data_IF_831998127356
#
_entry.id   IF_831998127356
#
_cell.length_a   1.000
_cell.length_b   1.000
_cell.length_c   1.000
_cell.angle_alpha   90.00
_cell.angle_beta   90.00
_cell.angle_gamma   90.00
#
_symmetry.space_group_name_H-M   'P 1'
#
loop_
_entity.id
_entity.type
_entity.pdbx_description
1 polymer ?
#
# COMPACT_ATOMS: atom_id res chain seq x y z
N UNK A 1 -41.28 -6.78 -11.03
CA UNK A 1 -39.84 -7.45 -11.07
C UNK A 1 -39.17 -7.61 -9.41
N UNK A 2 -38.98 -8.28 -8.99
CA UNK A 2 -38.10 -8.87 -8.34
C UNK A 2 -37.10 -8.09 -8.23
N UNK A 3 -36.57 -7.07 -7.41
CA UNK A 3 -35.46 -6.71 -7.18
C UNK A 3 -34.85 -7.37 -6.22
N UNK A 4 -35.07 -8.08 -5.23
CA UNK A 4 -34.20 -8.62 -4.13
C UNK A 4 -33.09 -9.84 -5.16
N UNK A 5 -33.80 -10.08 -6.47
CA UNK A 5 -32.90 -11.01 -6.50
C UNK A 5 -31.05 -10.89 -7.16
N UNK A 6 -31.34 -9.48 -7.09
CA UNK A 6 -30.17 -8.74 -7.59
C UNK A 6 -29.42 -8.13 -6.32
N UNK A 7 -29.92 -8.49 -4.91
CA UNK A 7 -28.94 -8.16 -4.10
C UNK A 7 -28.67 -9.27 -2.78
N UNK A 8 -28.64 -10.31 -3.68
CA UNK A 8 -28.31 -11.96 -3.13
C UNK A 8 -26.80 -11.30 -2.94
N UNK A 9 -26.43 -12.75 -1.99
CA UNK A 9 -24.58 -12.89 -1.90
C UNK A 9 -24.17 -13.10 -2.71
N UNK A 10 -25.05 -14.24 -3.54
CA UNK A 10 -24.31 -14.47 -4.89
C UNK A 10 -24.32 -13.87 -6.21
N UNK A 11 -25.43 -12.84 -6.19
CA UNK A 11 -25.09 -11.47 -7.18
C UNK A 11 -24.24 -10.69 -6.73
N UNK A 12 -23.90 -10.75 -5.77
CA UNK A 12 -22.97 -9.48 -5.38
C UNK A 12 -21.60 -10.32 -5.64
N UNK A 13 -21.68 -11.53 -5.00
CA UNK A 13 -20.14 -11.80 -5.30
C UNK A 13 -19.81 -12.00 -6.88
N UNK A 14 -20.87 -12.72 -7.77
CA UNK A 14 -20.69 -12.75 -9.09
C UNK A 14 -19.89 -11.33 -9.95
N UNK A 15 -21.06 -10.28 -9.40
CA UNK A 15 -20.73 -8.86 -9.69
C UNK A 15 -18.97 -8.10 -9.79
N UNK A 16 -18.76 -8.75 -8.70
CA UNK A 16 -17.06 -8.74 -8.45
C UNK A 16 -16.05 -9.42 -9.26
N UNK A 17 -16.97 -10.06 -10.25
CA UNK A 17 -15.98 -11.01 -11.13
C UNK A 17 -15.71 -10.45 -12.36
N UNK A 18 -16.92 -9.54 -12.72
CA UNK A 18 -17.16 -8.11 -13.85
C UNK A 18 -16.29 -7.51 -13.75
N UNK A 19 -16.33 -6.57 -12.28
CA UNK A 19 -15.25 -5.63 -12.42
C UNK A 19 -14.21 -5.35 -12.89
N UNK A 20 -13.55 -4.43 -13.43
CA UNK A 20 -11.97 -4.27 -13.82
C UNK A 20 -11.28 -4.25 -12.86
N UNK A 21 -9.60 -4.53 -13.06
CA UNK A 21 -8.72 -4.78 -12.20
C UNK A 21 -8.29 -3.17 -11.73
N UNK A 22 -8.00 -3.17 -10.43
CA UNK A 22 -8.06 -1.83 -10.12
C UNK A 22 -6.27 -1.18 -9.41
N UNK A 23 -6.02 -0.19 -10.74
CA UNK A 23 -4.23 -0.30 -10.04
C UNK A 23 -4.00 0.69 -8.87
N UNK A 24 -2.99 0.52 -8.02
CA UNK A 24 -2.38 0.87 -7.02
C UNK A 24 -1.09 0.97 -6.43
N UNK A 25 -0.45 2.15 -7.15
CA UNK A 25 0.94 2.34 -7.47
C UNK A 25 1.97 2.26 -6.29
N UNK A 26 1.52 2.20 -5.31
CA UNK A 26 2.79 1.82 -3.93
C UNK A 26 2.07 0.12 -4.12
N UNK A 27 0.78 -0.09 -3.74
CA UNK A 27 1.10 -1.88 -3.37
C UNK A 27 1.27 -2.73 -4.38
N UNK A 28 1.30 -2.20 -5.89
CA UNK A 28 1.54 -2.79 -6.88
C UNK A 28 2.62 -3.20 -6.99
N UNK A 29 3.40 -2.04 -6.83
CA UNK A 29 4.91 -1.95 -7.41
C UNK A 29 5.60 -2.79 -5.73
N UNK A 30 5.35 -2.68 -4.33
CA UNK A 30 6.30 -2.62 -3.70
C UNK A 30 5.30 -3.84 -2.90
N UNK A 31 4.14 -4.13 -2.68
CA UNK A 31 3.26 -5.36 -1.74
C UNK A 31 2.68 -6.51 -2.79
N UNK A 32 3.59 -6.60 -3.57
CA UNK A 32 2.94 -8.14 -4.85
C UNK A 32 2.73 -9.41 -3.99
N UNK A 33 3.54 -9.40 -2.81
CA UNK A 33 3.27 -9.90 -1.99
C UNK A 33 2.17 -10.11 -1.32
N UNK A 34 0.80 -10.98 -1.50
CA UNK A 34 -0.58 -10.97 -0.71
C UNK A 34 -0.59 -12.16 -0.39
N UNK A 35 -1.08 -12.27 1.15
CA UNK A 35 -1.13 -13.00 1.97
C UNK A 35 -2.20 -13.14 2.88
N UNK A 36 -3.02 -13.96 3.07
CA UNK A 36 -4.27 -13.99 3.78
C UNK A 36 -4.07 -14.88 5.08
N UNK A 37 -4.13 -14.27 6.14
CA UNK A 37 -4.08 -14.46 7.24
C UNK A 37 -5.35 -14.81 8.18
N UNK A 38 -5.22 -16.44 8.56
CA UNK A 38 -6.41 -16.99 9.51
C UNK A 38 -7.03 -16.16 10.49
N UNK A 39 -6.28 -15.28 11.20
CA UNK A 39 -6.85 -14.80 12.32
C UNK A 39 -6.75 -13.15 12.64
N UNK A 40 -7.70 -12.44 12.96
CA UNK A 40 -8.24 -11.31 13.09
C UNK A 40 -6.69 -10.51 13.62
N UNK A 41 -6.05 -10.86 14.26
CA UNK A 41 -4.87 -10.26 14.73
C UNK A 41 -3.31 -10.90 14.91
N UNK A 42 -2.31 -10.21 13.64
CA UNK A 42 -1.33 -10.74 13.39
C UNK A 42 -0.13 -10.89 14.02
N UNK A 43 0.43 -11.89 14.89
CA UNK A 43 1.95 -12.09 15.91
C UNK A 43 2.82 -11.69 14.73
N UNK A 44 3.99 -11.70 16.13
CA UNK A 44 5.21 -11.14 15.73
C UNK A 44 6.01 -12.51 14.84
N UNK A 45 5.42 -14.03 14.86
CA UNK A 45 5.89 -14.77 13.70
C UNK A 45 5.85 -14.54 12.38
N UNK A 46 4.57 -13.92 12.17
CA UNK A 46 4.00 -13.67 11.19
C UNK A 46 4.59 -12.61 10.18
N UNK A 47 5.27 -11.08 11.24
CA UNK A 47 5.66 -10.06 10.96
C UNK A 47 7.28 -10.31 10.66
N UNK A 48 7.98 -11.61 11.27
CA UNK A 48 9.30 -12.11 11.32
C UNK A 48 9.88 -12.19 9.65
N UNK A 49 10.79 -11.79 10.01
CA UNK A 49 11.15 -11.77 8.36
C UNK A 49 12.53 -12.73 8.20
N UNK A 50 12.96 -13.49 7.06
CA UNK A 50 13.48 -14.67 7.17
C UNK A 50 14.81 -14.74 7.82
N UNK A 51 15.36 -15.37 8.47
CA UNK A 51 16.40 -15.41 9.05
C UNK A 51 17.64 -14.90 7.80
N UNK A 52 18.87 -14.59 7.78
CA UNK A 52 19.77 -13.65 6.86
C UNK A 52 20.74 -15.26 6.78
N UNK A 53 21.71 -15.61 6.01
CA UNK A 53 22.90 -16.41 5.65
C UNK A 53 22.89 -17.31 7.27
N UNK A 54 22.70 -18.37 7.02
CA UNK A 54 23.01 -19.36 8.06
C UNK A 54 24.50 -20.26 7.57
N UNK A 55 25.07 -20.39 8.90
CA UNK A 55 26.62 -21.37 8.67
C UNK A 55 26.09 -22.71 8.00
N UNK A 56 27.07 -22.78 6.76
CA UNK A 56 27.27 -24.70 6.10
C UNK A 56 27.25 -25.47 7.55
N UNK A 57 26.78 -26.68 7.20
CA UNK A 57 26.65 -27.89 8.45
C UNK A 57 28.10 -28.73 7.99
N UNK A 58 28.27 -29.54 8.65
CA UNK A 58 29.10 -30.75 8.19
C UNK A 58 28.54 -31.81 7.80
N UNK A 59 28.62 -32.54 6.71
CA UNK A 59 27.62 -33.15 6.06
C UNK A 59 27.62 -34.53 7.41
N UNK A 60 26.42 -35.21 7.87
CA UNK A 60 26.33 -35.82 8.32
C UNK A 60 26.13 -34.99 10.53
N UNK A 61 26.43 -33.75 10.55
CA UNK A 61 25.75 -33.03 11.56
C UNK A 61 24.24 -32.83 11.60
N UNK A 62 23.90 -32.61 12.90
CA UNK A 62 22.49 -32.15 13.19
C UNK A 62 22.23 -30.77 12.29
N UNK A 63 21.15 -30.46 11.53
CA UNK A 63 20.74 -29.41 11.27
C UNK A 63 20.62 -28.11 12.25
N UNK A 64 21.26 -26.55 11.51
CA UNK A 64 21.01 -26.00 12.10
C UNK A 64 19.25 -25.09 12.27
N UNK A 65 19.28 -25.11 13.98
CA UNK A 65 17.50 -24.73 14.10
C UNK A 65 18.08 -23.17 14.29
N UNK A 66 16.98 -22.75 12.92
CA UNK A 66 16.05 -21.59 12.73
C UNK A 66 15.42 -21.15 14.43
N UNK A 67 16.10 -20.31 15.11
CA UNK A 67 15.53 -19.55 15.92
C UNK A 67 14.83 -18.53 16.15
N UNK A 68 13.75 -18.00 15.81
CA UNK A 68 13.27 -16.39 15.69
C UNK A 68 13.90 -15.91 16.52
N UNK A 69 14.75 -14.36 15.86
CA UNK A 69 14.84 -13.63 17.57
C UNK A 69 13.77 -13.40 18.30
N UNK A 70 13.53 -13.47 19.02
CA UNK A 70 12.54 -12.62 20.38
C UNK A 70 12.36 -11.35 20.28
N UNK A 71 12.04 -10.57 19.30
CA UNK A 71 11.85 -9.23 19.02
C UNK A 71 10.34 -9.45 20.07
N UNK A 72 10.51 -7.95 20.78
CA UNK A 72 8.89 -7.84 21.78
C UNK A 72 7.69 -7.59 20.69
N UNK A 73 7.24 -8.50 20.86
CA UNK A 73 6.04 -8.31 19.72
C UNK A 73 5.03 -8.21 20.53
N UNK A 74 4.52 -7.14 20.01
CA UNK A 74 2.85 -6.43 20.40
C UNK A 74 2.37 -7.40 19.21
N UNK A 75 1.33 -8.08 19.28
CA UNK A 75 -0.04 -8.50 18.95
C UNK A 75 -0.27 -7.40 18.04
N UNK A 76 -0.62 -7.39 16.58
CA UNK A 76 -1.22 -6.10 15.70
C UNK A 76 -2.79 -6.61 15.50
N UNK A 77 -3.54 -5.94 15.92
CA UNK A 77 -5.15 -5.99 15.42
C UNK A 77 -5.15 -5.54 14.53
N UNK A 78 -6.20 -6.13 13.41
CA UNK A 78 -5.90 -5.56 11.93
C UNK A 78 -7.54 -5.11 11.61
N UNK A 79 -7.84 -3.64 12.24
CA UNK A 79 -8.99 -3.03 11.94
C UNK A 79 -9.75 -3.42 10.48
N UNK A 80 -10.62 -3.42 10.68
CA UNK A 80 -11.40 -3.29 9.34
C UNK A 80 -11.53 -2.14 8.06
N UNK A 81 -11.90 -2.07 6.99
CA UNK A 81 -12.03 -0.97 6.33
C UNK A 81 -13.56 -1.45 5.21
N UNK A 82 -14.33 -0.39 6.27
CA UNK A 82 -15.87 -0.74 6.01
C UNK A 82 -17.07 -0.06 5.70
N UNK A 83 -16.69 0.78 4.25
CA UNK A 83 -17.78 1.22 3.86
C UNK A 83 -18.99 0.76 3.45
N UNK A 84 -20.13 1.16 3.34
CA UNK A 84 -21.12 0.71 2.96
C UNK A 84 -22.21 2.10 2.16
N UNK A 85 -23.11 1.64 1.11
CA UNK A 85 -24.30 2.27 0.61
C UNK A 85 -25.36 1.67 0.77
N UNK A 86 -26.29 2.59 1.60
CA UNK A 86 -27.88 2.52 1.74
C UNK A 86 -28.54 3.20 0.47
N UNK A 87 -29.38 2.07 -0.14
CA UNK A 87 -30.31 1.82 -0.77
C UNK A 87 -31.75 2.15 -0.34
N UNK A 88 -32.56 3.21 -0.36
CA UNK A 88 -33.55 3.61 0.38
C UNK A 88 -34.82 2.38 -0.50
N UNK A 89 -36.16 2.49 0.08
CA UNK A 89 -37.23 1.92 -0.58
C UNK A 89 -37.47 2.95 -1.85
N UNK A 90 -37.45 3.81 -1.33
CA UNK A 90 -37.82 4.98 -2.56
C UNK A 90 -37.17 4.84 -3.76
N UNK A 91 -35.48 4.68 -3.69
CA UNK A 91 -34.25 4.29 -4.61
C UNK A 91 -35.07 3.18 -5.37
N UNK A 92 -34.94 2.19 -4.80
CA UNK A 92 -35.32 0.80 -4.70
C UNK A 92 -36.29 0.70 -6.26
N UNK A 93 -37.80 1.74 -5.91
CA UNK A 93 -39.03 2.37 -6.28
C UNK A 93 -38.73 2.49 -7.62
N UNK A 94 -37.64 3.60 -7.64
CA UNK A 94 -37.35 4.46 -8.73
C UNK A 94 -36.80 3.13 -9.98
N UNK A 95 -36.20 2.13 -9.31
CA UNK A 95 -35.18 1.16 -9.96
C UNK A 95 -36.37 0.56 -10.77
N UNK A 96 -37.50 0.05 -10.71
CA UNK A 96 -38.56 -0.30 -11.33
C UNK A 96 -39.03 -0.17 -12.37
N UNK A 97 -38.16 1.68 -12.95
CA UNK A 97 -38.29 1.89 -14.09
C UNK A 97 -37.22 1.68 -15.14
N UNK A 98 -36.36 0.97 -14.84
CA UNK A 98 -35.25 0.55 -15.52
C UNK A 98 -35.23 -0.78 -16.00
N UNK A 99 -34.53 -1.50 -16.86
CA UNK A 99 -34.17 -2.72 -17.05
C UNK A 99 -33.90 -3.84 -16.52
N UNK A 100 -33.71 -4.85 -16.48
CA UNK A 100 -33.23 -5.68 -15.74
C UNK A 100 -31.28 -5.48 -15.56
N UNK A 101 -31.29 -5.16 -17.01
CA UNK A 101 -29.78 -4.63 -17.06
C UNK A 101 -29.43 -3.47 -16.61
N UNK A 102 -29.93 -2.58 -16.48
CA UNK A 102 -29.91 -0.83 -15.94
C UNK A 102 -29.77 -1.29 -14.74
N UNK A 103 -30.31 -1.85 -14.03
CA UNK A 103 -30.27 -2.53 -12.47
C UNK A 103 -29.11 -3.22 -12.22
N UNK A 104 -28.23 -4.12 -12.75
CA UNK A 104 -27.27 -4.38 -13.01
C UNK A 104 -26.51 -4.12 -12.76
N UNK A 105 -25.99 -3.16 -13.60
CA UNK A 105 -25.31 -1.82 -13.59
C UNK A 105 -24.96 -1.24 -12.36
N UNK A 106 -26.24 -0.66 -12.19
CA UNK A 106 -26.27 0.16 -10.83
C UNK A 106 -25.99 -0.99 -9.45
N UNK A 107 -26.11 -1.72 -9.10
CA UNK A 107 -25.43 -2.64 -8.29
C UNK A 107 -23.97 -2.92 -8.38
N UNK A 108 -23.54 -3.09 -9.67
CA UNK A 108 -21.70 -3.68 -10.25
C UNK A 108 -21.26 -2.18 -9.99
N UNK A 109 -22.16 -0.47 -10.78
CA UNK A 109 -21.54 0.44 -9.61
C UNK A 109 -20.87 0.70 -8.49
N UNK A 110 -22.04 0.12 -7.51
CA UNK A 110 -22.09 0.45 -6.28
C UNK A 110 -21.12 -0.49 -5.41
N UNK A 111 -20.88 -1.49 -5.92
CA UNK A 111 -19.97 -2.79 -5.24
C UNK A 111 -18.33 -2.21 -5.82
N UNK A 112 -18.37 -1.26 -7.05
CA UNK A 112 -17.05 -1.36 -7.41
C UNK A 112 -16.55 0.24 -6.79
N UNK A 113 -18.11 1.07 -6.46
CA UNK A 113 -17.53 2.21 -5.73
C UNK A 113 -16.85 1.65 -3.63
N UNK A 114 -17.19 0.70 -3.37
CA UNK A 114 -17.47 0.29 -2.34
C UNK A 114 -15.59 -0.40 -1.93
N UNK A 115 -14.99 -1.28 -3.08
CA UNK A 115 -14.09 -1.98 -3.60
C UNK A 115 -12.78 -0.47 -3.86
N UNK A 116 -13.39 0.19 -4.77
CA UNK A 116 -12.27 1.11 -4.93
C UNK A 116 -11.78 2.18 -3.28
N UNK A 117 -12.94 2.11 -2.63
CA UNK A 117 -12.85 2.92 -1.21
C UNK A 117 -11.88 2.11 -0.43
N UNK A 118 -12.02 0.81 -0.43
CA UNK A 118 -11.28 -0.15 0.03
C UNK A 118 -9.97 -0.50 -0.34
N UNK A 119 -10.01 -0.23 -1.36
CA UNK A 119 -8.32 -0.50 -2.27
C UNK A 119 -7.60 1.26 -2.24
N UNK A 120 -8.61 1.67 -2.03
CA UNK A 120 -7.65 3.08 -1.93
C UNK A 120 -7.21 3.50 -0.69
N UNK A 121 -7.84 3.18 0.71
CA UNK A 121 -7.80 2.98 1.73
C UNK A 121 -6.68 1.94 2.41
N UNK A 122 -6.79 0.78 1.56
CA UNK A 122 -4.91 0.00 1.84
C UNK A 122 -3.78 0.60 1.12
N UNK A 123 -4.14 1.30 0.33
CA UNK A 123 -3.15 1.82 -0.63
C UNK A 123 -2.20 3.19 0.38
N UNK A 124 -3.35 3.79 1.07
CA UNK A 124 -2.74 5.04 1.22
C UNK A 124 -2.25 4.53 3.18
N UNK A 125 -2.50 3.37 3.61
CA UNK A 125 -1.94 2.76 4.94
C UNK A 125 -0.59 2.27 4.02
N UNK A 126 -0.44 1.58 2.96
CA UNK A 126 0.71 0.81 2.50
C UNK A 126 2.00 2.53 2.26
N UNK A 127 0.91 3.45 1.82
CA UNK A 127 1.84 4.52 1.53
C UNK A 127 2.43 4.98 2.72
N UNK A 128 2.18 5.00 3.60
CA UNK A 128 2.23 5.93 5.46
C UNK A 128 3.56 4.27 6.04
N UNK A 129 2.85 3.08 5.75
CA UNK A 129 4.01 2.19 6.01
C UNK A 129 5.30 2.81 5.42
N UNK A 130 5.59 3.26 4.37
CA UNK A 130 7.01 3.46 4.00
C UNK A 130 8.15 4.21 4.92
N UNK A 131 7.11 4.91 5.58
CA UNK A 131 7.99 5.76 6.65
C UNK A 131 8.10 5.12 8.11
N UNK A 132 8.17 3.90 8.21
CA UNK A 132 8.19 2.84 9.53
C UNK A 132 6.95 2.58 10.07
N UNK A 133 6.30 3.09 9.94
CA UNK A 133 4.52 3.67 11.03
C UNK A 133 3.75 4.16 10.09
N UNK A 134 2.52 3.41 10.51
CA UNK A 134 1.05 3.60 9.89
C UNK A 134 0.52 4.41 11.01
N UNK A 135 0.02 6.07 10.41
CA UNK A 135 -0.92 6.91 11.94
C UNK A 135 -1.96 6.67 10.78
N UNK A 136 -3.28 6.15 11.28
CA UNK A 136 -4.74 6.09 9.99
C UNK A 136 -6.15 6.65 11.23
N UNK A 137 -6.81 7.29 10.64
CA UNK A 137 -7.86 7.44 11.19
C UNK A 137 -8.88 6.39 11.79
N UNK A 138 -9.55 6.05 12.90
CA UNK A 138 -10.06 4.85 13.04
C UNK A 138 -11.33 5.76 13.63
N UNK A 139 -12.46 5.18 13.43
CA UNK A 139 -14.07 5.44 13.65
C UNK A 139 -13.91 4.41 15.44
N UNK A 140 -14.12 4.84 16.38
CA UNK A 140 -14.40 4.74 17.61
C UNK A 140 -16.07 4.55 17.51
N UNK A 141 -16.75 3.26 18.86
CA UNK A 141 -17.73 3.23 19.03
C UNK A 141 -18.68 4.17 19.00
N UNK A 142 -18.11 5.33 19.64
CA UNK A 142 -19.15 6.73 19.77
C UNK A 142 -18.98 7.72 18.69
N UNK A 143 -18.74 7.03 17.73
CA UNK A 143 -18.48 7.79 16.13
C UNK A 143 -17.17 9.54 16.16
N UNK A 144 -16.74 9.03 17.70
CA UNK A 144 -16.02 10.08 17.72
C UNK A 144 -14.12 9.47 16.57
N UNK A 145 -13.60 10.03 16.15
CA UNK A 145 -12.43 9.75 15.65
C UNK A 145 -11.05 9.66 16.25
N UNK A 146 -10.92 8.29 16.20
CA UNK A 146 -9.77 8.17 17.15
C UNK A 146 -8.42 7.60 16.24
N UNK A 147 -6.45 7.56 16.84
CA UNK A 147 -6.02 7.09 15.74
C UNK A 147 -5.69 5.69 15.62
N UNK A 148 -5.93 4.68 14.54
CA UNK A 148 -4.95 3.33 14.55
C UNK A 148 -3.45 3.88 14.38
N UNK A 149 -2.47 3.06 15.38
CA UNK A 149 -1.29 3.43 15.29
C UNK A 149 -1.01 1.93 15.11
N UNK A 150 0.36 1.86 14.11
CA UNK A 150 1.26 0.23 14.25
C UNK A 150 2.59 1.15 14.01
N UNK A 151 3.50 0.31 14.61
CA UNK A 151 4.79 0.78 14.34
C UNK A 151 5.73 -0.69 14.03
N UNK A 152 6.27 -0.19 12.57
CA UNK A 152 7.44 -1.39 12.17
C UNK A 152 8.64 -0.87 12.41
N UNK A 153 9.25 0.73 12.90
CA UNK A 153 10.55 0.67 13.16
C UNK A 153 11.21 2.32 12.34
N UNK A 154 11.55 2.49 11.92
CA UNK A 154 12.34 3.45 11.49
C UNK A 154 13.45 3.30 10.44
N UNK A 155 13.21 4.00 9.27
CA UNK A 155 14.30 3.41 8.26
C UNK A 155 15.44 4.28 8.25
N UNK A 156 16.28 3.81 7.78
CA UNK A 156 17.47 4.41 7.99
C UNK A 156 17.79 5.45 7.31
N UNK A 157 18.70 6.36 7.46
CA UNK A 157 18.37 7.89 6.64
C UNK A 157 20.08 7.92 6.17
N UNK A 158 19.95 8.24 5.10
CA UNK A 158 21.24 9.48 4.16
C UNK A 158 20.86 10.52 4.23
N UNK A 159 22.46 10.82 5.05
CA UNK A 159 22.53 12.89 4.82
C UNK A 159 23.63 13.00 3.58
N UNK A 160 22.89 13.78 2.68
CA UNK A 160 23.50 14.12 1.30
C UNK A 160 24.25 15.18 1.67
N UNK A 161 25.46 15.09 1.39
CA UNK A 161 26.80 16.35 1.69
C UNK A 161 26.01 17.71 0.49
N UNK A 162 25.83 17.03 -1.22
CA UNK A 162 25.58 18.31 -1.67
C UNK A 162 24.38 18.14 -1.86
N UNK A 163 23.41 19.49 -1.76
CA UNK A 163 21.87 19.04 -2.12
C UNK A 163 21.89 18.80 -3.80
N UNK A 164 20.77 18.19 -4.08
CA UNK A 164 20.42 18.19 -5.94
C UNK A 164 20.01 19.22 -6.76
N UNK A 165 19.47 20.31 -5.81
CA UNK A 165 18.89 21.51 -6.62
C UNK A 165 20.07 22.90 -6.30
N UNK A 166 20.68 22.53 -5.67
CA UNK A 166 21.85 23.68 -5.25
C UNK A 166 23.18 23.69 -6.73
N UNK A 167 23.26 24.64 -7.04
CA UNK A 167 23.83 25.80 -8.29
C UNK A 167 24.94 24.48 -9.03
N UNK A 168 26.01 24.47 -7.71
CA UNK A 168 27.05 23.73 -8.06
C UNK A 168 27.06 22.37 -7.93
N UNK A 169 25.77 21.72 -7.74
CA UNK A 169 25.43 20.07 -7.86
C UNK A 169 25.78 20.00 -9.23
N UNK A 170 26.69 18.80 -9.86
CA UNK A 170 26.93 17.86 -10.97
C UNK A 170 25.90 16.58 -11.27
N UNK A 171 26.14 16.02 -12.18
CA UNK A 171 25.37 15.14 -12.32
C UNK A 171 25.74 14.23 -11.46
N UNK A 172 27.09 14.25 -11.84
CA UNK A 172 28.14 12.96 -11.13
C UNK A 172 27.95 13.29 -9.47
N UNK A 173 28.04 14.10 -9.25
CA UNK A 173 27.48 14.32 -7.67
C UNK A 173 26.25 13.59 -7.27
N UNK A 174 25.33 13.60 -7.80
CA UNK A 174 24.19 12.77 -8.18
C UNK A 174 24.51 11.52 -8.17
N UNK A 175 24.80 10.37 -8.85
CA UNK A 175 25.03 9.42 -9.44
C UNK A 175 26.08 8.97 -7.85
N UNK A 176 27.02 9.71 -7.35
CA UNK A 176 27.88 9.01 -6.19
C UNK A 176 26.88 8.89 -5.19
N UNK A 177 26.08 10.04 -5.02
CA UNK A 177 24.99 9.80 -3.91
C UNK A 177 24.04 8.61 -4.12
N UNK A 178 23.58 8.44 -5.10
CA UNK A 178 22.58 7.27 -5.64
C UNK A 178 24.03 6.08 -4.85
N UNK A 179 24.96 6.20 -5.87
CA UNK A 179 25.94 4.67 -5.14
C UNK A 179 25.69 4.67 -3.70
N UNK A 180 26.65 5.49 -2.95
CA UNK A 180 26.32 6.00 -1.34
C UNK A 180 25.01 5.47 -0.69
N UNK A 181 23.68 5.20 -1.21
CA UNK A 181 22.72 5.13 -1.02
C UNK A 181 22.34 3.47 -0.98
N UNK A 182 22.66 3.27 -2.37
CA UNK A 182 22.25 1.72 -2.51
C UNK A 182 23.71 0.77 -1.88
N UNK A 183 24.69 1.34 -1.75
CA UNK A 183 25.62 0.54 -0.86
C UNK A 183 25.56 0.59 0.80
N UNK A 184 25.01 1.56 1.26
CA UNK A 184 24.28 1.61 2.62
C UNK A 184 22.76 0.54 2.54
N UNK A 185 22.22 0.57 1.71
CA UNK A 185 21.07 -0.21 1.21
C UNK A 185 21.78 -1.88 1.30
N UNK A 186 22.58 -2.28 0.64
CA UNK A 186 23.23 -3.74 0.83
C UNK A 186 23.90 -4.18 2.26
N UNK A 187 23.95 -3.33 2.89
CA UNK A 187 24.47 -3.70 4.27
C UNK A 187 23.16 -4.23 4.89
N UNK A 188 22.51 -3.96 4.92
CA UNK A 188 20.81 -4.19 5.79
C UNK A 188 19.66 -5.10 5.09
N UNK A 189 19.79 -4.90 3.46
CA UNK A 189 19.34 -6.10 2.70
C UNK A 189 20.30 -6.27 1.70
N UNK A 190 20.00 -7.73 1.38
CA UNK A 190 20.67 -8.21 -0.05
C UNK A 190 20.40 -7.48 -1.12
N UNK A 191 19.77 -6.52 -1.33
CA UNK A 191 19.84 -5.42 -2.30
C UNK A 191 19.65 -6.05 -3.82
N UNK A 192 18.53 -6.92 -3.98
CA UNK A 192 18.94 -7.53 -5.69
C UNK A 192 18.09 -6.28 -6.50
N UNK A 193 17.16 -5.87 -6.03
CA UNK A 193 15.95 -5.28 -6.93
C UNK A 193 15.87 -3.53 -6.14
N UNK A 194 16.85 -2.95 -6.52
CA UNK A 194 16.83 -1.14 -5.75
C UNK A 194 15.92 -0.24 -6.56
N UNK A 195 15.12 0.25 -6.17
CA UNK A 195 14.15 1.30 -6.75
C UNK A 195 14.38 2.53 -5.93
N UNK A 196 14.37 3.42 -6.81
CA UNK A 196 13.84 4.93 -5.87
C UNK A 196 13.38 5.46 -6.78
N UNK A 197 12.52 5.76 -5.53
CA UNK A 197 11.20 6.96 -5.54
C UNK A 197 10.95 8.14 -4.88
N UNK A 198 10.47 8.65 -5.43
CA UNK A 198 10.59 9.86 -5.21
C UNK A 198 9.46 11.10 -5.63
N UNK A 199 9.00 11.99 -5.25
CA UNK A 199 7.88 12.93 -5.34
C UNK A 199 7.90 13.83 -6.56
N UNK A 200 6.86 14.86 -6.33
CA UNK A 200 7.29 16.14 -8.14
C UNK A 200 7.96 16.52 -7.95
N UNK A 201 8.06 17.12 -6.61
CA UNK A 201 9.51 18.06 -5.96
C UNK A 201 10.80 17.49 -6.56
N UNK A 202 11.44 16.63 -6.01
CA UNK A 202 12.49 16.14 -6.65
C UNK A 202 12.53 15.61 -8.17
N UNK A 203 11.79 14.78 -8.95
CA UNK A 203 11.52 14.45 -9.98
C UNK A 203 11.79 15.72 -10.72
N UNK A 204 11.01 17.14 -10.31
CA UNK A 204 11.04 18.35 -10.93
C UNK A 204 12.64 19.01 -10.87
N UNK A 205 13.40 19.19 -9.98
CA UNK A 205 14.55 19.37 -10.07
C UNK A 205 15.46 18.46 -11.09
N UNK A 206 15.26 17.10 -11.14
CA UNK A 206 16.48 16.21 -11.57
C UNK A 206 15.99 16.66 -12.88
N UNK A 207 14.58 16.72 -13.65
CA UNK A 207 14.03 16.89 -14.87
C UNK A 207 15.51 18.80 -15.40
N UNK A 208 15.29 19.83 -14.89
CA UNK A 208 16.23 20.62 -14.94
C UNK A 208 17.68 20.69 -14.75
N UNK A 209 18.39 19.85 -14.09
CA UNK A 209 19.73 19.09 -14.19
C UNK A 209 20.31 18.56 -15.05
N UNK A 210 18.93 17.49 -15.98
CA UNK A 210 19.25 16.15 -16.79
C UNK A 210 18.85 17.35 -18.00
N UNK A 211 18.15 18.57 -18.43
CA UNK A 211 17.67 19.04 -19.50
C UNK A 211 18.87 20.27 -19.55
N UNK A 212 20.06 20.60 -18.48
CA UNK A 212 21.09 21.35 -18.57
C UNK A 212 22.07 20.40 -19.22
N UNK A 213 22.17 19.13 -19.60
CA UNK A 213 22.82 18.59 -20.13
C UNK A 213 22.92 18.63 -21.61
N UNK A 214 24.15 18.49 -22.67
CA UNK A 214 24.12 18.23 -23.56
C UNK A 214 23.99 16.90 -24.04
N UNK A 215 23.71 15.77 -23.34
CA UNK A 215 24.77 14.46 -23.32
C UNK A 215 23.69 13.04 -22.80
N UNK A 216 22.75 12.86 -23.72
CA UNK A 216 21.85 12.12 -23.43
C UNK A 216 22.04 10.38 -22.54
N UNK A 217 23.41 9.95 -23.01
CA UNK A 217 24.02 9.16 -22.55
C UNK A 217 24.25 8.62 -21.11
N UNK A 218 25.00 9.91 -20.44
CA UNK A 218 24.56 9.80 -18.57
C UNK A 218 23.22 10.57 -18.10
N UNK A 219 22.06 11.01 -18.89
CA UNK A 219 21.07 10.67 -17.85
C UNK A 219 19.69 11.25 -19.00
N UNK A 220 18.86 9.95 -18.49
CA UNK A 220 17.68 10.04 -19.58
C UNK A 220 16.09 10.42 -18.52
N UNK A 221 15.37 11.53 -19.15
CA UNK A 221 14.37 11.59 -19.03
C UNK A 221 13.07 10.81 -19.19
N UNK A 222 12.49 10.04 -18.83
CA UNK A 222 11.18 9.12 -19.51
C UNK A 222 9.98 10.06 -18.45
N UNK A 223 8.95 9.34 -18.79
CA UNK A 223 7.44 10.50 -18.60
C UNK A 223 7.33 10.11 -16.72
N UNK A 224 7.68 9.09 -16.10
CA UNK A 224 7.36 8.40 -14.81
C UNK A 224 8.92 8.58 -14.19
N UNK A 225 10.03 8.41 -15.13
CA UNK A 225 11.17 7.92 -14.67
C UNK A 225 12.48 8.72 -15.03
N UNK A 226 13.49 9.04 -14.27
CA UNK A 226 14.37 9.27 -14.67
C UNK A 226 15.58 8.24 -14.62
N UNK A 227 16.53 8.18 -15.52
CA UNK A 227 17.65 6.77 -15.56
C UNK A 227 19.14 7.95 -15.74
N UNK A 228 20.09 7.52 -14.66
CA UNK A 228 21.26 7.61 -14.76
C UNK A 228 22.34 7.07 -15.64
N UNK A 229 22.99 6.80 -16.38
CA UNK A 229 23.81 5.95 -16.93
C UNK A 229 23.81 3.96 -16.49
N UNK A 230 22.16 4.07 -16.32
CA UNK A 230 22.47 2.44 -15.94
C UNK A 230 22.71 1.99 -14.63
N UNK A 231 23.06 2.91 -13.64
CA UNK A 231 23.74 2.98 -12.26
C UNK A 231 22.11 3.02 -11.37
N UNK A 232 21.62 3.57 -11.54
CA UNK A 232 19.83 4.15 -11.21
C UNK A 232 18.97 4.35 -11.89
N UNK A 233 17.35 3.68 -11.50
CA UNK A 233 16.41 4.62 -12.04
C UNK A 233 15.82 5.40 -10.85
N UNK A 234 15.54 6.50 -10.79
CA UNK A 234 14.61 6.92 -9.82
C UNK A 234 13.29 6.91 -10.92
N UNK A 235 11.68 6.79 -10.19
CA UNK A 235 10.72 6.82 -10.72
C UNK A 235 9.79 7.49 -9.45
N UNK A 236 8.97 8.49 -10.73
CA UNK A 236 8.04 9.44 -9.86
C UNK A 236 7.13 8.38 -9.33
N UNK A 237 6.66 8.50 -8.17
CA UNK A 237 5.67 8.26 -7.56
C UNK A 237 4.41 9.36 -7.28
N UNK A 238 3.11 9.51 -7.77
CA UNK A 238 2.51 10.33 -7.58
C UNK A 238 1.25 10.01 -7.06
N UNK A 239 1.67 9.01 -5.45
CA UNK A 239 0.10 8.94 -5.18
C UNK A 239 0.07 9.74 -4.10
N UNK A 240 -0.53 10.11 -4.03
CA UNK A 240 -1.06 10.78 -2.76
C UNK A 240 -2.55 10.24 -2.10
N UNK A 241 -2.61 9.94 -0.86
CA UNK A 241 -3.96 10.01 0.12
C UNK A 241 -4.27 11.32 0.60
N UNK A 242 -5.68 11.36 1.50
CA UNK A 242 -6.12 12.02 2.47
C UNK A 242 -6.12 11.82 3.47
N UNK A 243 -5.44 12.64 4.35
CA UNK A 243 -5.17 12.38 5.95
C UNK A 243 -6.77 12.75 6.32
N UNK A 244 -7.46 11.74 7.17
CA UNK A 244 -8.90 11.91 7.18
C UNK A 244 -9.09 12.61 8.74
N UNK A 245 -7.51 12.54 9.25
CA UNK A 245 -7.80 13.65 10.63
C UNK A 245 -7.84 14.95 10.37
N UNK A 246 -6.44 15.45 9.54
CA UNK A 246 -6.40 17.00 9.26
C UNK A 246 -6.86 16.89 7.93
N UNK A 247 -7.57 16.58 7.01
CA UNK A 247 -8.23 16.69 5.73
C UNK A 247 -6.94 17.26 4.77
N UNK A 248 -5.80 17.07 4.90
CA UNK A 248 -4.60 17.85 4.28
C UNK A 248 -4.91 16.11 2.99
N UNK A 249 -4.22 16.80 2.06
CA UNK A 249 -3.81 15.61 0.76
C UNK A 249 -2.14 15.69 1.26
N UNK A 250 -1.83 14.38 1.28
CA UNK A 250 -0.03 13.71 1.76
C UNK A 250 -0.10 13.02 0.75
N UNK A 251 1.49 13.29 0.31
CA UNK A 251 2.25 12.78 -0.62
C UNK A 251 2.38 11.06 0.36
N UNK A 252 2.71 9.92 -0.73
CA UNK A 252 2.75 8.97 -0.35
C UNK A 252 4.73 8.89 -0.12
N UNK A 253 5.24 9.90 -1.25
CA UNK A 253 6.94 9.92 -0.52
C UNK A 253 6.43 11.34 0.02
N UNK A 254 7.54 11.43 1.43
CA UNK A 254 7.69 12.98 1.85
C UNK A 254 8.72 13.87 0.56
N UNK A 255 8.20 15.21 1.15
CA UNK A 255 8.74 16.34 0.35
C UNK A 255 10.44 16.52 0.01
N UNK A 256 10.90 16.65 -0.63
CA UNK A 256 12.37 16.92 -0.83
C UNK A 256 13.26 15.36 -0.74
N UNK A 257 12.46 14.32 -0.66
CA UNK A 257 12.85 12.97 -0.39
C UNK A 257 13.15 11.81 -1.84
N UNK A 258 13.85 11.45 -1.52
CA UNK A 258 14.25 10.12 -1.90
C UNK A 258 14.18 8.86 -1.34
N UNK A 259 13.16 7.98 -1.32
CA UNK A 259 13.52 6.70 -1.03
C UNK A 259 13.98 5.72 -1.72
N UNK A 260 14.57 4.89 -1.53
CA UNK A 260 15.61 3.90 -2.15
C UNK A 260 14.60 2.85 -1.27
N UNK A 261 14.03 1.71 -1.80
CA UNK A 261 13.47 0.51 -1.75
C UNK A 261 14.12 -0.85 -2.29
N UNK A 262 14.65 -1.52 -1.89
CA UNK A 262 14.77 -3.23 -2.36
C UNK A 262 13.20 -3.93 -1.66
N UNK A 263 12.65 -4.10 -3.22
CA UNK A 263 11.25 -4.82 -3.61
C UNK A 263 12.04 -6.12 -3.28
N UNK A 264 12.93 -6.47 -3.63
CA UNK A 264 12.85 -8.08 -3.29
C UNK A 264 12.60 -8.86 -2.03
N UNK A 265 12.77 -8.00 -0.66
CA UNK A 265 12.85 -8.26 0.40
C UNK A 265 11.38 -7.86 1.18
N UNK A 266 11.03 -8.54 1.37
CA UNK A 266 10.20 -8.28 2.42
C UNK A 266 8.88 -7.50 2.37
N UNK A 267 8.61 -7.02 1.68
CA UNK A 267 7.34 -6.42 2.05
C UNK A 267 6.11 -7.05 1.39
N UNK A 268 5.27 -6.97 2.47
CA UNK A 268 4.20 -7.77 2.37
C UNK A 268 2.56 -7.44 2.80
N UNK A 269 1.46 -7.79 2.00
CA UNK A 269 0.37 -6.97 2.10
C UNK A 269 -0.74 -8.12 2.67
N UNK A 270 -0.70 -8.40 3.83
CA UNK A 270 -1.48 -9.29 4.58
C UNK A 270 -3.06 -8.97 4.72
N UNK A 271 -3.83 -9.74 4.60
CA UNK A 271 -5.28 -9.65 4.72
C UNK A 271 -5.75 -10.43 5.62
N UNK A 272 -6.47 -10.10 6.92
CA UNK A 272 -6.31 -10.27 8.00
C UNK A 272 -7.96 -10.98 8.09
N UNK A 273 -8.57 -11.92 8.73
CA UNK A 273 -9.61 -12.81 8.84
C UNK A 273 -10.84 -11.59 8.64
N UNK A 274 -12.02 -11.70 8.54
CA UNK A 274 -13.27 -10.71 8.65
C UNK A 274 -14.13 -11.05 9.30
N UNK A 275 -14.51 -10.30 10.46
CA UNK A 275 -15.43 -10.59 11.60
C UNK A 275 -17.15 -10.86 10.85
N UNK A 276 -16.77 -11.47 9.91
CA UNK A 276 -18.18 -11.72 9.23
C UNK A 276 -18.88 -12.67 9.00
N UNK A 277 -19.96 -13.37 9.71
CA UNK A 277 -20.46 -14.96 9.39
C UNK A 277 -20.54 -15.28 7.93
N UNK A 278 -21.06 -14.43 7.10
CA UNK A 278 -21.38 -14.48 5.76
C UNK A 278 -20.39 -14.72 5.33
N UNK A 279 -19.30 -13.80 5.27
CA UNK A 279 -17.52 -14.56 4.62
C UNK A 279 -17.20 -15.43 5.04
N UNK A 280 -18.02 -16.18 5.83
CA UNK A 280 -17.35 -17.63 6.73
C UNK A 280 -16.28 -17.22 7.64
N UNK A 281 -16.03 -16.05 8.41
CA UNK A 281 -14.85 -15.58 9.01
C UNK A 281 -13.63 -15.86 8.54
N UNK A 282 -13.44 -15.51 7.49
CA UNK A 282 -12.63 -15.87 6.46
C UNK A 282 -11.03 -14.87 5.83
N UNK A 283 -10.13 -14.89 5.39
CA UNK A 283 -9.51 -13.79 5.32
C UNK A 283 -9.76 -13.69 3.79
N UNK A 284 -9.87 -12.20 3.37
CA UNK A 284 -10.20 -12.11 1.67
C UNK A 284 -9.63 -10.52 1.44
N UNK A 285 -9.24 -10.36 0.10
CA UNK A 285 -8.96 -8.98 -0.04
C UNK A 285 -10.21 -8.12 0.08
N UNK A 286 -11.19 -8.45 -0.32
CA UNK A 286 -12.90 -7.80 -0.45
C UNK A 286 -13.49 -8.99 -0.26
N UNK A 287 -14.94 -8.29 0.50
CA UNK A 287 -16.20 -9.33 0.43
C UNK A 287 -17.31 -7.74 0.36
N UNK A 288 -18.06 -8.37 0.02
CA UNK A 288 -19.35 -7.62 -0.17
C UNK A 288 -20.46 -8.31 0.60
N UNK A 289 -21.52 -7.40 0.95
CA UNK A 289 -22.82 -8.22 1.46
C UNK A 289 -23.88 -7.33 1.13
N UNK A 290 -25.02 -7.63 0.73
CA UNK A 290 -26.40 -6.92 1.30
C UNK A 290 -26.88 -7.57 2.32
N UNK A 291 -27.56 -6.18 2.94
CA UNK A 291 -28.13 -6.44 4.52
C UNK A 291 -29.38 -5.67 4.11
N UNK A 292 -30.43 -6.73 4.58
CA UNK A 292 -32.15 -6.20 4.38
C UNK A 292 -32.03 -5.00 5.86
N UNK A 293 -32.34 -3.58 5.75
CA UNK A 293 -33.06 -2.85 6.64
C UNK A 293 -34.93 -2.34 6.47
N UNK A 294 -35.45 -2.98 7.71
CA UNK A 294 -36.86 -2.51 8.06
C UNK A 294 -36.91 -1.38 8.31
N UNK A 295 -36.26 -0.31 8.70
CA UNK A 295 -36.38 1.28 9.59
C UNK A 295 -35.16 1.70 9.40
N UNK A 296 -34.77 2.46 8.28
CA UNK A 296 -35.73 2.69 7.20
C UNK A 296 -35.74 1.57 6.56
N UNK A 297 -36.94 1.25 5.87
CA UNK A 297 -36.89 -0.08 4.91
C UNK A 297 -36.02 0.64 3.27
N UNK A 298 -35.32 -0.54 3.50
CA UNK A 298 -34.28 -0.47 2.39
C UNK A 298 -33.13 -1.62 2.39
N UNK A 299 -32.08 -1.72 1.45
CA UNK A 299 -30.86 -2.47 1.44
C UNK A 299 -29.66 -1.96 1.73
N UNK A 300 -29.08 -2.05 2.21
CA UNK A 300 -27.60 -1.42 2.71
C UNK A 300 -27.01 -2.70 2.47
N UNK A 301 -25.66 -2.19 1.08
CA UNK A 301 -25.00 -3.08 0.43
C UNK A 301 -23.50 -2.49 1.22
N UNK A 302 -23.11 -3.49 2.35
CA UNK A 302 -21.26 -3.84 3.02
C UNK A 302 -20.50 -4.09 2.02
N UNK A 303 -19.28 -3.38 2.47
CA UNK A 303 -18.07 -3.46 1.71
C UNK A 303 -17.41 -2.96 2.93
N UNK A 304 -16.08 -4.72 2.64
CA UNK A 304 -15.23 -5.08 3.95
C UNK A 304 -14.38 -5.66 3.21
N UNK A 305 -12.66 -5.22 4.32
CA UNK A 305 -11.33 -5.36 4.01
C UNK A 305 -10.87 -5.35 5.20
N UNK A 306 -10.06 -6.22 5.64
CA UNK A 306 -8.91 -5.99 6.23
C UNK A 306 -7.62 -6.47 6.34
N UNK A 307 -6.92 -4.98 5.79
CA UNK A 307 -5.44 -4.92 4.82
C UNK A 307 -4.46 -4.36 6.16
N UNK A 308 -3.33 -5.05 6.07
CA UNK A 308 -2.31 -4.79 6.70
C UNK A 308 -1.13 -4.40 5.95
N UNK A 309 -0.84 -3.63 5.31
CA UNK A 309 0.90 -2.84 4.82
C UNK A 309 1.91 -3.58 5.74
N UNK A 310 2.82 -4.65 5.42
CA UNK A 310 3.88 -5.07 6.47
C UNK A 310 5.05 -4.67 5.87
N UNK A 311 6.09 -3.59 5.86
CA UNK A 311 7.05 -3.37 5.60
C UNK A 311 8.16 -3.87 5.95
N UNK A 312 9.56 -4.11 5.01
CA UNK A 312 10.41 -4.17 5.72
C UNK A 312 11.31 -3.14 5.77
N UNK A 313 11.38 -2.51 7.10
CA UNK A 313 11.66 -0.85 7.38
C UNK A 313 13.56 -1.31 6.98
N UNK A 314 14.43 -2.36 7.21
CA UNK A 314 15.62 -2.47 7.00
C UNK A 314 16.07 -2.51 5.30
N UNK A 315 15.14 -2.64 4.71
CA UNK A 315 15.07 -2.75 2.96
C UNK A 315 14.53 -1.14 2.45
N UNK A 316 14.80 -0.08 3.27
CA UNK A 316 14.03 1.10 3.25
C UNK A 316 15.24 2.14 3.41
N UNK A 317 15.69 3.13 2.95
CA UNK A 317 16.92 4.54 3.08
C UNK A 317 15.86 5.26 2.22
N UNK A 318 15.44 6.32 3.38
CA UNK A 318 15.57 7.64 3.46
C UNK A 318 16.68 8.27 2.97
N UNK A 319 16.39 9.28 2.13
CA UNK A 319 17.48 10.47 1.56
C UNK A 319 16.75 12.16 1.48
N UNK A 320 17.09 12.80 2.01
CA UNK A 320 16.63 13.99 1.96
C UNK A 320 17.35 15.04 1.19
N UNK A 321 17.15 15.40 -0.55
CA UNK A 321 17.98 15.44 -1.46
C UNK A 321 18.03 16.64 -2.09
N UNK A 322 16.67 17.71 -1.50
CA UNK A 322 16.49 19.47 -1.94
C UNK A 322 17.16 19.98 -0.45
N UNK A 323 17.48 21.81 -0.77
CA UNK A 323 17.38 22.04 0.63
C UNK A 323 15.54 22.87 1.06
#
# INVERSE_FOLDING_TARGET
MDLKKFFTLQAVVASLGRLPELKTPVMDLLYSLRINHPFPVVGARDLALPPGNIPVIRRGTQSYPLVPKDGSITMIEVQPVSPSIFLTAADLNNLKMLESTGIQQLVDNQIDTLRRTCRLTAEALAAQSLTGAISYAMRGEGGGMLKYEVEFGTPATVTIAKKWDDVGTKIGDIIKSLGEIVDKLKKTSPGMDVVFLTGFDVYAALVDKVAALNNTAVAQVGPDFISFGGVAKIQLLSANYTDLITKQTVSAIPAKTVLAVDKSDGFRMIYAALDNMDAGLVAMPFFAQPIESKDPSGVKVLGESKPLPVPNVKAIIKAVVLT
#
